data_IF_982482299973
#
_entry.id   IF_982482299973
#
_cell.length_a   1.000
_cell.length_b   1.000
_cell.length_c   1.000
_cell.angle_alpha   90.00
_cell.angle_beta   90.00
_cell.angle_gamma   90.00
#
_symmetry.space_group_name_H-M   'P 1'
#
loop_
_entity.id
_entity.type
_entity.pdbx_description
1 polymer ?
#
# COMPACT_ATOMS: atom_id res chain seq x y z
N UNK A 1 51.06 50.90 15.84
CA UNK A 1 49.84 49.63 16.06
C UNK A 1 49.02 49.60 14.64
N UNK A 2 49.47 48.41 13.98
CA UNK A 2 48.96 48.49 12.45
C UNK A 2 48.05 47.62 12.24
N UNK A 3 46.86 48.04 11.96
CA UNK A 3 45.52 47.74 11.79
C UNK A 3 45.59 46.25 10.47
N UNK A 4 45.27 45.07 10.67
CA UNK A 4 45.50 44.15 10.14
C UNK A 4 44.54 44.07 9.16
N UNK A 5 44.66 43.94 7.41
CA UNK A 5 43.80 44.41 6.84
C UNK A 5 43.18 43.48 6.09
N UNK A 6 42.11 43.02 6.51
CA UNK A 6 40.87 41.66 6.09
C UNK A 6 41.56 41.79 4.29
N UNK A 7 41.48 40.46 3.75
CA UNK A 7 41.67 39.72 2.27
C UNK A 7 40.43 39.48 1.85
N UNK A 8 39.45 39.99 0.67
CA UNK A 8 38.53 39.38 0.36
C UNK A 8 38.42 38.51 -0.92
N UNK A 9 38.44 37.18 -1.57
CA UNK A 9 38.72 36.42 -3.24
C UNK A 9 38.09 37.70 -4.28
N UNK A 10 37.01 38.63 -4.42
CA UNK A 10 36.32 39.03 -5.48
C UNK A 10 37.44 40.56 -5.78
N UNK A 11 38.14 40.68 -5.19
CA UNK A 11 39.07 42.15 -5.53
C UNK A 11 40.22 41.91 -5.92
N UNK A 12 41.17 41.40 -4.85
CA UNK A 12 42.51 41.32 -4.56
C UNK A 12 43.54 39.94 -5.03
N UNK A 13 43.43 38.83 -5.33
CA UNK A 13 43.62 37.88 -5.15
C UNK A 13 45.19 38.03 -6.31
N UNK A 14 44.47 38.45 -7.54
CA UNK A 14 45.79 38.91 -8.37
C UNK A 14 46.99 39.66 -8.10
N UNK A 15 46.67 40.97 -7.71
CA UNK A 15 48.48 41.63 -7.76
C UNK A 15 48.85 41.45 -6.20
N UNK A 16 47.91 41.56 -5.35
CA UNK A 16 48.20 41.63 -4.18
C UNK A 16 48.33 40.31 -3.60
N UNK A 17 47.89 38.95 -4.16
CA UNK A 17 48.60 37.64 -3.67
C UNK A 17 49.99 37.64 -3.70
N UNK A 18 51.05 37.90 -4.97
CA UNK A 18 52.12 37.56 -4.75
C UNK A 18 52.91 38.51 -3.74
N UNK A 19 52.39 38.92 -3.46
CA UNK A 19 52.84 40.01 -2.50
C UNK A 19 52.71 39.31 -0.90
N UNK A 20 52.17 38.25 -0.45
CA UNK A 20 51.38 38.04 0.44
C UNK A 20 53.20 36.62 1.10
N UNK A 21 53.61 36.55 2.32
CA UNK A 21 54.00 35.51 2.75
C UNK A 21 53.64 34.34 2.97
N UNK A 22 54.44 32.78 2.85
CA UNK A 22 53.21 31.74 2.31
C UNK A 22 52.64 30.95 4.12
N UNK A 23 52.75 32.04 5.10
CA UNK A 23 52.46 31.82 5.90
C UNK A 23 50.89 33.10 6.28
N UNK A 24 50.71 34.37 5.48
CA UNK A 24 49.71 34.95 5.01
C UNK A 24 48.53 34.22 4.17
N UNK A 25 49.54 33.48 3.25
CA UNK A 25 48.56 32.52 2.37
C UNK A 25 47.90 31.40 2.93
N UNK A 26 48.60 31.17 3.54
CA UNK A 26 48.02 29.56 4.84
C UNK A 26 47.31 30.07 5.47
N UNK A 27 46.68 31.23 6.31
CA UNK A 27 46.13 31.54 7.27
C UNK A 27 44.85 31.94 6.46
N UNK A 28 45.05 32.85 5.25
CA UNK A 28 44.15 33.07 4.39
C UNK A 28 43.02 31.68 3.90
N UNK A 29 43.95 30.74 3.29
CA UNK A 29 43.13 29.50 2.78
C UNK A 29 42.67 28.60 3.91
N UNK A 30 43.11 28.54 5.18
CA UNK A 30 42.64 27.96 6.28
C UNK A 30 41.30 28.92 6.49
N UNK A 31 41.08 29.71 6.53
CA UNK A 31 40.23 31.14 7.18
C UNK A 31 38.99 30.58 6.06
N UNK A 32 39.21 30.51 4.58
CA UNK A 32 38.39 30.09 4.11
C UNK A 32 37.93 28.31 3.74
N UNK A 33 39.08 27.43 3.91
CA UNK A 33 38.04 26.38 4.58
C UNK A 33 37.06 26.49 5.64
N UNK A 34 37.33 26.86 6.52
CA UNK A 34 36.55 26.91 7.38
C UNK A 34 35.48 27.47 7.54
N UNK A 35 35.50 28.36 6.57
CA UNK A 35 34.34 29.23 6.57
C UNK A 35 32.97 28.40 5.54
N UNK A 36 33.74 27.33 4.71
CA UNK A 36 33.10 26.67 3.66
C UNK A 36 32.69 25.34 4.48
N UNK A 37 33.59 25.08 5.68
CA UNK A 37 32.82 23.98 6.22
C UNK A 37 31.55 24.30 7.28
N UNK A 38 31.84 25.65 7.67
CA UNK A 38 30.80 26.53 8.81
C UNK A 38 29.26 26.12 7.28
N UNK A 39 29.45 26.64 6.49
CA UNK A 39 28.22 26.68 5.34
C UNK A 39 27.71 25.24 5.14
N UNK A 40 28.78 24.02 5.07
CA UNK A 40 28.29 22.99 4.64
C UNK A 40 27.43 22.47 6.11
N UNK A 41 28.22 22.05 6.86
CA UNK A 41 27.58 21.93 8.69
C UNK A 41 26.06 23.09 8.34
N UNK A 42 25.94 24.23 8.31
CA UNK A 42 24.75 24.87 8.14
C UNK A 42 23.17 24.09 7.02
N UNK A 43 24.15 23.73 5.90
CA UNK A 43 23.08 23.27 4.98
C UNK A 43 22.99 22.06 5.58
N UNK A 44 23.75 21.02 6.17
CA UNK A 44 23.12 19.99 6.46
C UNK A 44 22.58 19.95 7.49
N UNK A 45 22.10 21.23 8.77
CA UNK A 45 21.27 21.37 9.60
C UNK A 45 20.15 21.84 8.46
N UNK A 46 19.64 22.79 8.10
CA UNK A 46 18.91 23.39 7.02
C UNK A 46 18.34 22.04 6.54
N UNK A 47 19.36 20.60 5.76
CA UNK A 47 18.48 20.03 5.23
C UNK A 47 17.87 18.74 5.66
N UNK A 48 18.33 18.47 7.09
CA UNK A 48 17.79 18.23 8.44
C UNK A 48 16.68 18.29 8.86
N UNK A 49 16.58 19.99 9.10
CA UNK A 49 15.68 19.90 9.92
C UNK A 49 14.26 20.47 8.64
N UNK A 50 14.59 20.48 6.85
CA UNK A 50 13.58 20.31 6.01
C UNK A 50 13.04 19.43 5.97
N UNK A 51 13.79 18.08 6.38
CA UNK A 51 13.28 16.47 6.14
C UNK A 51 12.56 15.98 7.35
N UNK A 52 12.73 16.88 8.79
CA UNK A 52 11.90 16.76 9.79
C UNK A 52 10.65 17.96 9.68
N UNK A 53 10.95 18.72 8.75
CA UNK A 53 9.60 19.49 9.02
C UNK A 53 8.45 18.96 7.93
N UNK A 54 9.43 18.28 6.30
CA UNK A 54 8.53 17.55 5.21
C UNK A 54 7.68 16.05 6.63
N UNK A 55 8.51 15.52 6.86
CA UNK A 55 7.70 14.94 8.10
C UNK A 55 6.53 15.42 9.03
N UNK A 56 7.20 16.32 10.09
CA UNK A 56 6.48 17.02 10.84
C UNK A 56 5.39 17.62 10.45
N UNK A 57 5.70 19.46 9.31
CA UNK A 57 5.06 19.62 9.16
C UNK A 57 4.41 19.93 7.73
N UNK A 58 3.83 18.78 7.81
CA UNK A 58 2.31 18.44 6.71
C UNK A 58 1.55 18.07 7.56
N UNK A 59 0.37 18.66 8.40
CA UNK A 59 -0.66 19.02 9.20
C UNK A 59 -1.86 18.18 8.09
N UNK A 60 -1.60 18.69 6.94
CA UNK A 60 -2.54 18.26 5.72
C UNK A 60 -2.55 16.80 5.43
N UNK A 61 -1.22 16.31 5.76
CA UNK A 61 -0.98 14.53 5.82
C UNK A 61 -1.12 13.91 7.13
N UNK A 62 -1.13 14.81 8.10
CA UNK A 62 -1.78 13.78 8.87
C UNK A 62 -3.00 14.13 9.27
N UNK A 63 -3.66 14.75 8.61
CA UNK A 63 -5.57 14.47 7.98
C UNK A 63 -5.70 13.44 6.95
N UNK A 64 -4.23 12.91 6.00
CA UNK A 64 -4.47 12.28 4.89
C UNK A 64 -4.23 11.05 5.30
N UNK A 65 -4.64 10.42 6.18
CA UNK A 65 -4.82 8.97 5.33
C UNK A 65 -5.87 8.53 4.66
N UNK A 66 -6.87 9.42 4.26
CA UNK A 66 -7.65 9.47 3.08
C UNK A 66 -8.98 8.20 3.61
N UNK A 67 -9.35 8.07 5.11
CA UNK A 67 -9.83 6.93 5.93
C UNK A 67 -8.86 5.47 5.79
N UNK A 68 -7.46 5.63 5.13
CA UNK A 68 -7.08 4.51 4.73
C UNK A 68 -5.56 4.43 6.17
N UNK A 69 -5.49 2.86 6.82
CA UNK A 69 -4.91 2.72 8.31
C UNK A 69 -4.54 1.32 7.77
N UNK A 70 -2.63 1.39 8.43
CA UNK A 70 -2.54 -0.06 8.74
C UNK A 70 -3.24 -0.85 9.99
N UNK A 71 -3.37 -2.13 9.69
CA UNK A 71 -4.36 -2.53 10.57
C UNK A 71 -3.32 -4.10 10.73
N UNK A 72 -3.48 -4.39 11.92
CA UNK A 72 -2.95 -5.80 13.01
C UNK A 72 -4.07 -6.05 14.10
N UNK A 73 -3.89 -7.26 14.30
CA UNK A 73 -4.47 -7.97 15.37
C UNK A 73 -3.20 -7.95 16.85
N UNK A 74 -3.40 -6.96 17.49
CA UNK A 74 -2.52 -7.01 18.92
C UNK A 74 -2.22 -8.12 19.19
N UNK A 75 -0.84 -8.60 19.31
CA UNK A 75 0.08 -9.60 20.05
C UNK A 75 -0.62 -10.14 21.32
N UNK A 76 -0.80 -9.23 22.23
CA UNK A 76 -0.87 -9.17 23.82
C UNK A 76 -2.55 -9.94 23.71
N UNK A 77 -3.56 -9.27 22.78
CA UNK A 77 -5.28 -9.77 23.48
C UNK A 77 -5.63 -10.69 22.07
N UNK A 78 -4.95 -10.21 20.61
CA UNK A 78 -5.95 -10.53 19.36
C UNK A 78 -6.48 -9.24 19.04
N UNK A 79 -6.80 -8.19 19.60
CA UNK A 79 -7.42 -7.28 19.73
C UNK A 79 -6.94 -6.70 18.26
N UNK A 80 -8.29 -6.40 17.41
CA UNK A 80 -8.13 -5.72 15.67
C UNK A 80 -7.66 -3.98 16.21
N UNK A 81 -6.87 -3.52 15.50
CA UNK A 81 -6.07 -2.00 15.72
C UNK A 81 -6.11 -2.04 14.27
N UNK A 82 -6.26 -0.21 14.15
CA UNK A 82 -5.56 0.12 13.14
C UNK A 82 -5.04 1.77 13.30
N UNK A 83 -4.04 1.96 12.42
CA UNK A 83 -2.67 2.34 13.00
C UNK A 83 -2.72 3.80 11.69
N UNK A 84 -2.39 4.94 11.55
CA UNK A 84 -1.89 5.69 10.38
C UNK A 84 -0.46 5.04 9.97
N UNK A 85 -0.05 5.03 8.73
CA UNK A 85 1.27 4.60 8.08
C UNK A 85 2.34 5.03 9.05
N UNK A 86 2.54 6.25 9.34
CA UNK A 86 3.60 6.40 10.13
C UNK A 86 4.27 6.35 11.14
N UNK A 87 2.96 5.25 12.03
CA UNK A 87 3.11 4.72 13.13
C UNK A 87 3.70 3.26 13.07
N UNK A 88 3.34 3.12 11.93
CA UNK A 88 3.42 1.13 11.75
C UNK A 88 4.67 0.88 11.57
N UNK A 89 5.95 1.31 11.32
CA UNK A 89 7.12 0.90 11.34
C UNK A 89 7.85 0.64 12.61
N UNK A 90 7.41 1.22 13.81
CA UNK A 90 7.64 0.75 15.15
C UNK A 90 6.81 -0.09 16.04
N UNK A 91 6.04 -0.20 15.47
CA UNK A 91 4.73 -1.33 15.81
C UNK A 91 5.12 -2.72 15.08
N UNK A 92 5.92 -2.84 13.83
CA UNK A 92 6.68 -4.01 13.04
C UNK A 92 7.56 -4.02 13.95
N UNK A 93 8.72 -3.32 14.36
CA UNK A 93 9.95 -3.48 14.86
C UNK A 93 9.55 -4.04 16.76
N UNK A 94 8.55 -3.88 17.21
CA UNK A 94 8.03 -4.51 18.14
C UNK A 94 7.51 -5.49 18.01
N UNK A 95 7.45 -6.21 16.56
CA UNK A 95 7.17 -7.39 16.53
C UNK A 95 5.97 -7.66 15.69
N UNK A 96 4.96 -6.55 16.38
CA UNK A 96 3.62 -7.10 15.90
C UNK A 96 3.20 -7.13 13.91
N UNK A 97 2.39 -8.10 13.71
CA UNK A 97 2.04 -8.14 12.03
C UNK A 97 0.80 -7.42 11.67
N UNK A 98 0.93 -6.88 10.23
CA UNK A 98 0.05 -6.56 9.71
C UNK A 98 -0.96 -7.42 9.09
N UNK A 99 -2.19 -7.53 9.19
CA UNK A 99 -3.46 -7.80 8.62
C UNK A 99 -3.47 -7.16 7.24
N UNK A 100 -3.62 -5.68 7.02
CA UNK A 100 -3.42 -5.19 5.52
C UNK A 100 -3.33 -3.97 5.79
N UNK A 101 -4.52 -2.98 5.29
CA UNK A 101 -5.25 -1.75 5.26
C UNK A 101 -6.21 -1.83 4.76
N UNK A 102 -6.91 -1.29 6.40
CA UNK A 102 -8.11 -0.81 6.84
C UNK A 102 -8.55 0.16 5.34
N UNK A 103 -9.39 0.99 4.85
CA UNK A 103 -9.91 1.55 4.39
C UNK A 103 -11.93 1.87 4.60
N UNK A 104 -11.68 2.65 5.33
CA UNK A 104 -13.16 3.59 5.35
C UNK A 104 -14.15 3.94 4.37
N UNK A 105 -15.31 3.44 5.00
CA UNK A 105 -16.22 3.36 3.54
C UNK A 105 -17.35 4.09 4.08
N UNK A 106 -17.71 5.46 3.67
CA UNK A 106 -19.13 6.02 3.90
C UNK A 106 -20.31 5.54 4.03
N UNK A 107 -21.05 5.36 4.90
CA UNK A 107 -22.36 4.62 5.07
C UNK A 107 -22.24 2.91 4.79
N UNK A 108 -21.29 2.72 4.82
CA UNK A 108 -20.94 0.93 4.56
C UNK A 108 -19.69 0.39 5.56
N UNK A 109 -19.61 -0.79 5.63
CA UNK A 109 -18.61 -1.55 6.89
C UNK A 109 -17.18 -1.22 5.71
N UNK A 110 -16.21 -0.68 7.11
CA UNK A 110 -15.41 -0.81 6.11
C UNK A 110 -14.51 -1.94 5.63
N UNK A 111 -13.32 -2.49 4.89
CA UNK A 111 -12.38 -3.56 4.09
C UNK A 111 -11.25 -3.31 4.53
N UNK A 112 -10.69 -4.40 4.77
CA UNK A 112 -9.26 -4.82 5.03
C UNK A 112 -8.79 -4.94 3.61
N UNK A 113 -7.82 -4.52 2.93
CA UNK A 113 -7.08 -4.68 1.47
C UNK A 113 -6.27 -5.22 1.93
N UNK A 114 -5.61 -6.73 1.35
CA UNK A 114 -4.39 -7.57 1.61
C UNK A 114 -3.08 -7.12 1.27
N UNK A 115 -1.88 -6.95 1.75
CA UNK A 115 -0.66 -6.53 1.98
C UNK A 115 0.00 -6.86 0.54
N UNK A 116 -0.45 -8.10 -0.32
CA UNK A 116 -0.49 -9.31 -1.61
C UNK A 116 -1.28 -9.04 -2.38
N UNK A 117 -0.67 -9.26 -3.72
CA UNK A 117 -1.85 -9.58 -5.18
C UNK A 117 -0.90 -10.67 -6.04
N UNK A 118 -1.92 -11.03 -6.44
CA UNK A 118 -1.24 -11.84 -7.60
C UNK A 118 -2.11 -11.81 -9.40
N UNK A 119 -1.98 -12.55 -10.32
CA UNK A 119 -2.15 -12.55 -11.44
C UNK A 119 -3.01 -13.28 -11.90
N UNK A 120 -4.28 -13.59 -11.95
CA UNK A 120 -4.88 -14.83 -12.29
C UNK A 120 -6.11 -15.10 -13.03
N UNK A 121 -6.55 -16.10 -13.61
CA UNK A 121 -7.86 -16.55 -14.54
C UNK A 121 -8.86 -16.29 -13.51
N UNK A 122 -10.56 -16.05 -13.70
CA UNK A 122 -11.23 -15.77 -12.51
C UNK A 122 -11.70 -17.12 -12.28
N UNK A 123 -12.15 -18.68 -13.48
CA UNK A 123 -12.39 -19.71 -13.03
C UNK A 123 -11.77 -20.67 -14.08
N UNK A 124 -11.40 -21.66 -14.04
CA UNK A 124 -11.39 -23.47 -15.15
C UNK A 124 -12.59 -22.96 -15.84
N UNK A 125 -13.76 -23.03 -15.46
CA UNK A 125 -14.77 -23.23 -16.18
C UNK A 125 -15.76 -21.78 -16.44
N UNK A 126 -17.01 -22.02 -17.29
CA UNK A 126 -17.72 -20.89 -18.31
C UNK A 126 -19.16 -20.86 -17.45
N UNK A 127 -18.76 -20.99 -15.70
CA UNK A 127 -20.05 -21.46 -15.42
C UNK A 127 -20.92 -20.03 -14.88
N UNK A 128 -21.99 -19.82 -14.60
CA UNK A 128 -22.71 -18.37 -13.59
C UNK A 128 -22.93 -19.52 -12.13
N UNK A 129 -22.72 -18.67 -11.54
CA UNK A 129 -23.29 -18.63 -9.77
C UNK A 129 -24.43 -17.96 -9.54
N UNK A 130 -24.08 -16.38 -9.79
CA UNK A 130 -24.82 -15.34 -9.15
C UNK A 130 -24.28 -14.21 -10.06
N UNK A 131 -25.12 -14.21 -11.71
CA UNK A 131 -24.64 -13.46 -12.39
C UNK A 131 -25.91 -12.85 -12.68
N UNK A 132 -26.37 -12.12 -11.53
CA UNK A 132 -27.87 -11.66 -11.48
C UNK A 132 -27.48 -10.06 -11.93
N UNK A 133 -26.07 -9.90 -11.64
CA UNK A 133 -26.02 -7.86 -11.93
C UNK A 133 -25.79 -8.28 -13.63
N UNK A 134 -25.89 -9.11 -14.48
CA UNK A 134 -25.50 -8.67 -16.16
C UNK A 134 -24.65 -7.51 -16.36
N UNK A 135 -25.33 -7.50 -17.04
CA UNK A 135 -24.24 -5.87 -17.63
C UNK A 135 -25.01 -4.71 -17.13
N UNK A 136 -25.51 -4.56 -16.05
CA UNK A 136 -26.19 -3.30 -15.15
C UNK A 136 -25.25 -2.57 -14.30
N UNK A 137 -24.72 -1.91 -14.87
CA UNK A 137 -23.72 -0.83 -13.91
C UNK A 137 -24.70 -0.17 -12.92
N UNK A 138 -25.64 0.05 -13.15
CA UNK A 138 -26.12 0.58 -11.84
C UNK A 138 -26.06 -0.52 -10.70
N UNK A 139 -26.64 -1.34 -10.49
CA UNK A 139 -26.40 -2.60 -9.64
C UNK A 139 -24.71 -3.22 -9.46
N UNK A 140 -24.37 -2.67 -10.25
CA UNK A 140 -22.13 -3.14 -9.89
C UNK A 140 -22.30 -1.99 -8.72
N UNK A 141 -22.63 -1.18 -9.18
CA UNK A 141 -21.89 0.38 -8.63
C UNK A 141 -21.99 0.42 -7.15
N UNK A 142 -23.35 0.08 -6.50
CA UNK A 142 -23.74 -0.38 -5.15
C UNK A 142 -23.90 -1.33 -4.66
N UNK A 143 -23.27 -2.37 -5.22
CA UNK A 143 -23.50 -3.87 -4.20
C UNK A 143 -21.78 -4.25 -3.77
N UNK A 144 -22.01 -3.68 -2.49
CA UNK A 144 -20.99 -4.41 -1.54
C UNK A 144 -20.75 -5.58 -1.06
N UNK A 145 -21.82 -6.76 -1.71
CA UNK A 145 -21.88 -8.05 -1.13
C UNK A 145 -20.44 -9.48 -1.62
N UNK A 146 -19.26 -8.72 -1.93
CA UNK A 146 -18.19 -9.31 -2.38
C UNK A 146 -18.03 -10.80 -1.86
N UNK A 147 -18.17 -10.38 -0.08
CA UNK A 147 -18.36 -11.84 1.16
C UNK A 147 -19.01 -13.06 0.42
N UNK A 148 -19.89 -12.14 0.34
CA UNK A 148 -21.34 -13.61 0.04
C UNK A 148 -21.21 -13.85 -1.75
N UNK A 149 -20.92 -12.86 -2.39
CA UNK A 149 -20.17 -13.58 -3.54
C UNK A 149 -19.64 -14.52 -3.29
N UNK A 150 -18.09 -14.66 -3.35
CA UNK A 150 -17.40 -15.11 -3.27
C UNK A 150 -17.47 -16.26 -1.91
N UNK A 151 -18.43 -16.22 -1.51
CA UNK A 151 -18.62 -17.90 -0.62
C UNK A 151 -19.72 -18.61 -1.62
N UNK A 152 -20.29 -18.03 -2.07
CA UNK A 152 -21.24 -18.44 -2.95
C UNK A 152 -20.94 -19.43 -4.33
N UNK A 153 -19.31 -18.78 -4.57
CA UNK A 153 -18.65 -18.71 -6.31
C UNK A 153 -17.65 -19.91 -5.47
N UNK A 154 -17.63 -20.01 -4.23
CA UNK A 154 -16.69 -20.95 -3.85
C UNK A 154 -17.21 -22.60 -3.31
N UNK A 155 -18.75 -22.34 -3.07
CA UNK A 155 -19.82 -23.45 -2.50
C UNK A 155 -19.88 -23.92 -3.78
N UNK A 156 -19.83 -23.89 -5.39
CA UNK A 156 -19.83 -24.33 -6.66
C UNK A 156 -18.37 -24.12 -6.96
N UNK A 157 -17.37 -24.24 -6.27
CA UNK A 157 -16.23 -24.51 -6.46
C UNK A 157 -15.48 -25.95 -7.48
N UNK A 158 -16.20 -27.03 -7.32
CA UNK A 158 -15.67 -28.19 -7.91
C UNK A 158 -16.50 -28.19 -9.29
N UNK A 159 -17.53 -27.15 -9.87
CA UNK A 159 -18.16 -26.85 -11.30
C UNK A 159 -17.01 -25.80 -11.59
N UNK A 160 -16.69 -24.69 -10.96
CA UNK A 160 -15.70 -23.87 -11.52
C UNK A 160 -14.16 -24.34 -11.52
N UNK A 161 -13.73 -24.65 -10.74
CA UNK A 161 -12.64 -25.32 -10.72
C UNK A 161 -11.62 -26.52 -10.95
N UNK A 162 -12.63 -27.64 -10.69
CA UNK A 162 -12.87 -28.83 -10.97
C UNK A 162 -12.46 -29.64 -9.50
N UNK A 163 -12.47 -30.98 -9.32
CA UNK A 163 -12.85 -31.81 -8.50
C UNK A 163 -11.51 -31.76 -7.82
N UNK A 164 -10.33 -31.49 -7.89
CA UNK A 164 -9.16 -31.03 -7.25
C UNK A 164 -8.69 -29.87 -6.41
N UNK A 165 -9.37 -29.79 -5.00
CA UNK A 165 -9.29 -28.57 -4.73
C UNK A 165 -8.09 -28.05 -4.56
N UNK A 166 -6.84 -28.54 -4.47
CA UNK A 166 -5.72 -28.51 -3.91
C UNK A 166 -5.07 -27.16 -5.51
N UNK A 167 -5.87 -27.35 -6.51
CA UNK A 167 -5.39 -26.18 -7.16
C UNK A 167 -6.40 -25.34 -7.80
N UNK A 168 -7.58 -25.28 -6.60
CA UNK A 168 -8.73 -24.26 -6.93
C UNK A 168 -7.57 -22.68 -6.59
N UNK A 169 -6.46 -22.78 -5.87
CA UNK A 169 -5.80 -21.52 -6.03
C UNK A 169 -5.20 -21.22 -6.67
N UNK A 170 -5.25 -21.39 -8.06
CA UNK A 170 -5.40 -21.13 -9.67
C UNK A 170 -5.89 -20.06 -10.11
N UNK A 171 -7.17 -19.64 -9.68
CA UNK A 171 -8.57 -19.06 -9.69
C UNK A 171 -8.75 -17.89 -8.70
N UNK A 172 -9.33 -17.03 -9.30
CA UNK A 172 -9.07 -15.84 -8.42
C UNK A 172 -9.74 -15.60 -7.03
N UNK A 173 -11.42 -16.42 -7.16
CA UNK A 173 -12.27 -16.00 -6.19
C UNK A 173 -11.52 -17.08 -4.87
N UNK A 174 -11.04 -18.37 -5.50
CA UNK A 174 -10.21 -19.10 -4.35
C UNK A 174 -8.75 -18.93 -3.92
N UNK A 175 -8.15 -18.00 -5.16
CA UNK A 175 -6.97 -17.61 -4.04
C UNK A 175 -7.27 -16.79 -2.72
N UNK A 176 -8.76 -15.71 -3.19
CA UNK A 176 -8.77 -14.48 -2.02
C UNK A 176 -9.29 -15.46 -1.02
N UNK A 177 -9.84 -16.50 -1.22
CA UNK A 177 -10.61 -17.42 0.02
C UNK A 177 -9.55 -17.96 0.75
N UNK A 178 -8.52 -18.34 -0.03
CA UNK A 178 -7.41 -19.58 1.00
C UNK A 178 -6.34 -18.39 1.13
N UNK A 179 -6.37 -16.64 1.08
CA UNK A 179 -5.75 -15.82 1.79
C UNK A 179 -5.20 -15.90 3.01
N UNK A 180 -4.18 -15.85 3.36
CA UNK A 180 -3.54 -16.58 4.95
C UNK A 180 -2.91 -14.84 5.30
N UNK A 181 -3.17 -14.46 6.59
CA UNK A 181 -2.22 -13.39 7.00
C UNK A 181 -2.42 -13.36 8.90
N UNK A 182 -2.81 -14.87 9.33
CA UNK A 182 -2.66 -15.61 10.27
C UNK A 182 -1.39 -15.70 11.06
N UNK A 183 -0.48 -15.05 12.37
CA UNK A 183 1.04 -16.40 12.32
C UNK A 183 0.61 -16.65 13.81
N UNK A 184 2.00 -16.73 14.34
CA UNK A 184 2.05 -17.56 15.69
C UNK A 184 2.19 -16.44 16.61
N UNK A 185 1.96 -15.84 17.28
CA UNK A 185 2.19 -15.29 18.73
C UNK A 185 3.27 -15.00 18.87
N UNK A 186 3.92 -16.30 19.50
CA UNK A 186 5.12 -16.76 20.08
C UNK A 186 4.77 -16.67 21.24
N UNK A 187 3.67 -17.25 22.01
CA UNK A 187 3.43 -18.20 23.29
C UNK A 187 3.71 -19.51 23.18
N UNK A 188 4.02 -19.78 24.49
CA UNK A 188 3.78 -21.08 24.66
C UNK A 188 2.78 -22.82 24.21
N UNK A 189 1.89 -21.65 23.58
CA UNK A 189 0.73 -22.33 23.46
C UNK A 189 0.60 -22.49 21.75
N UNK A 190 1.02 -21.69 21.42
CA UNK A 190 1.45 -21.24 19.54
C UNK A 190 0.27 -20.60 19.06
N UNK A 191 -0.48 -19.69 19.44
CA UNK A 191 -1.16 -19.66 19.49
C UNK A 191 -1.49 -18.74 17.90
N UNK A 192 -2.65 -18.68 17.27
CA UNK A 192 -2.25 -18.01 16.25
C UNK A 192 -3.23 -17.31 16.30
N UNK A 193 -3.12 -15.25 15.62
CA UNK A 193 -3.76 -14.67 16.32
C UNK A 193 -3.69 -14.28 14.16
N UNK A 194 -4.48 -12.61 13.46
CA UNK A 194 -4.66 -12.38 12.46
C UNK A 194 -5.95 -12.85 11.87
N UNK A 195 -6.08 -12.10 10.66
CA UNK A 195 -6.95 -13.01 9.72
C UNK A 195 -6.64 -14.62 8.83
N UNK A 196 -7.09 -15.22 9.26
CA UNK A 196 -6.55 -16.44 8.63
C UNK A 196 -7.40 -16.95 7.03
N UNK A 197 -7.26 -17.92 6.42
CA UNK A 197 -8.09 -18.61 5.38
C UNK A 197 -9.64 -18.73 5.57
N UNK A 198 -10.35 -18.46 4.44
CA UNK A 198 -11.88 -18.12 4.72
C UNK A 198 -12.14 -16.90 5.30
N UNK A 199 -11.49 -16.38 5.38
CA UNK A 199 -11.74 -15.05 5.98
C UNK A 199 -12.07 -14.03 4.87
N UNK A 200 -11.37 -14.08 4.01
CA UNK A 200 -10.98 -13.25 2.53
C UNK A 200 -11.65 -13.33 1.70
N UNK A 201 -11.73 -12.34 1.14
CA UNK A 201 -13.00 -13.03 0.04
C UNK A 201 -12.20 -11.43 -1.74
N UNK A 202 -13.03 -12.18 -2.63
CA UNK A 202 -12.72 -11.29 -4.33
C UNK A 202 -13.26 -10.01 -3.92
N UNK A 203 -13.04 -8.96 -4.09
CA UNK A 203 -14.07 -7.53 -3.82
C UNK A 203 -15.38 -7.54 -4.99
N UNK A 204 -15.86 -7.39 -4.71
CA UNK A 204 -17.32 -7.12 -5.80
C UNK A 204 -16.47 -5.44 -6.49
N UNK A 205 -17.46 -4.97 -7.31
CA UNK A 205 -16.80 -3.38 -8.04
C UNK A 205 -17.14 -2.47 -7.03
N UNK A 206 -18.19 -2.34 -6.20
CA UNK A 206 -18.22 -1.48 -5.39
C UNK A 206 -16.91 -0.99 -4.66
N UNK A 207 -17.30 -2.46 -4.11
CA UNK A 207 -15.24 -3.10 -3.11
C UNK A 207 -14.41 -2.35 -3.54
N UNK A 208 -13.84 -2.91 -5.24
CA UNK A 208 -13.04 -2.36 -6.21
C UNK A 208 -13.09 -0.81 -6.46
N UNK A 209 -14.14 -0.06 -6.31
CA UNK A 209 -14.56 1.33 -6.70
C UNK A 209 -13.65 1.91 -5.18
N UNK A 210 -14.10 1.30 -4.05
CA UNK A 210 -13.15 2.22 -3.05
C UNK A 210 -11.95 1.77 -3.28
N UNK A 211 -11.61 0.60 -3.05
CA UNK A 211 -9.94 1.04 -3.42
C UNK A 211 -9.36 1.41 -4.85
N UNK A 212 -10.15 1.73 -5.67
CA UNK A 212 -9.48 2.87 -6.44
C UNK A 212 -9.45 4.13 -6.29
N UNK A 213 -10.38 4.74 -5.44
CA UNK A 213 -10.84 5.59 -4.88
C UNK A 213 -9.56 6.08 -4.12
N UNK A 214 -9.77 5.31 -3.17
CA UNK A 214 -8.38 5.32 -2.01
C UNK A 214 -6.92 4.90 -2.54
N UNK A 215 -6.66 4.48 -3.97
CA UNK A 215 -5.45 4.09 -4.57
C UNK A 215 -4.43 4.39 -3.93
N UNK A 216 -3.98 5.60 -4.05
CA UNK A 216 -2.65 5.97 -3.35
C UNK A 216 -2.37 6.20 -1.84
N UNK A 217 -3.52 6.60 -1.15
CA UNK A 217 -3.47 5.87 0.64
C UNK A 217 -3.29 4.77 0.74
N UNK A 218 -4.10 3.93 -0.21
CA UNK A 218 -3.93 2.44 0.29
C UNK A 218 -2.08 1.88 -0.14
N UNK A 219 -1.72 2.63 -1.12
CA UNK A 219 -0.10 2.51 -1.67
C UNK A 219 0.53 2.74 -0.66
N UNK A 220 0.41 4.17 0.39
CA UNK A 220 0.95 4.73 1.30
C UNK A 220 1.25 3.62 2.53
N UNK A 221 0.43 3.38 2.73
CA UNK A 221 0.08 2.32 3.79
C UNK A 221 0.58 1.18 2.91
N UNK A 222 0.57 0.51 2.23
CA UNK A 222 1.53 -0.57 1.93
C UNK A 222 3.14 -0.32 1.36
N UNK A 223 3.38 0.76 1.01
CA UNK A 223 5.13 0.94 1.42
C UNK A 223 5.39 0.63 2.81
N UNK A 224 4.92 0.91 3.81
CA UNK A 224 5.40 0.80 4.76
C UNK A 224 5.34 -0.62 5.64
N UNK A 225 4.80 -1.36 4.73
CA UNK A 225 4.53 -2.83 5.76
C UNK A 225 5.52 -4.16 5.00
N UNK A 226 6.31 -4.65 5.94
CA UNK A 226 7.01 -5.63 5.51
C UNK A 226 6.27 -6.45 4.08
N UNK A 227 7.45 -6.79 3.03
CA UNK A 227 6.55 -8.17 1.95
C UNK A 227 5.41 -7.92 1.54
N UNK A 228 4.74 -6.47 1.78
CA UNK A 228 3.71 -6.20 0.76
C UNK A 228 3.87 -5.37 -0.54
N UNK A 229 3.40 -5.42 -1.26
CA UNK A 229 3.41 -4.50 -2.53
C UNK A 229 2.51 -3.96 -3.26
N UNK A 230 2.70 -2.87 -3.69
CA UNK A 230 1.54 -2.06 -3.95
C UNK A 230 0.56 -2.02 -4.70
N UNK A 231 -0.40 -1.52 -4.86
CA UNK A 231 -1.55 -1.87 -6.15
C UNK A 231 -0.78 -1.76 -7.23
N UNK A 232 -0.99 -2.47 -8.69
CA UNK A 232 -0.88 -2.45 -9.84
C UNK A 232 -1.98 -1.56 -10.26
N UNK A 233 -1.58 -0.82 -11.30
CA UNK A 233 -2.17 0.33 -12.06
C UNK A 233 -2.18 -0.54 -13.46
N UNK A 234 -3.75 -1.39 -13.17
CA UNK A 234 -4.03 -2.71 -14.54
C UNK A 234 -5.41 -3.03 -14.03
N UNK A 235 -5.82 -3.96 -14.58
CA UNK A 235 -6.85 -4.46 -14.75
C UNK A 235 -7.28 -5.47 -13.18
N UNK A 236 -8.40 -5.17 -12.49
CA UNK A 236 -8.51 -6.33 -11.05
C UNK A 236 -10.14 -7.17 -11.35
N UNK A 237 -9.84 -8.34 -11.18
CA UNK A 237 -11.02 -8.98 -10.86
C UNK A 237 -12.01 -9.05 -10.02
N UNK A 238 -13.26 -8.99 -10.33
CA UNK A 238 -14.39 -8.74 -9.23
C UNK A 238 -14.89 -9.67 -9.39
N UNK A 239 -15.61 -10.39 -7.76
CA UNK A 239 -16.53 -11.30 -7.62
C UNK A 239 -18.24 -11.16 -8.27
N UNK A 240 -18.14 -10.08 -8.67
CA UNK A 240 -19.91 -9.50 -9.72
C UNK A 240 -19.28 -10.35 -10.76
N UNK A 241 -20.03 -11.14 -11.15
CA UNK A 241 -20.47 -11.97 -12.39
C UNK A 241 -21.86 -11.00 -13.24
N UNK A 242 -20.85 -11.10 -14.66
CA UNK A 242 -21.89 -10.60 -15.85
C UNK A 242 -22.68 -11.74 -16.79
N UNK A 243 -22.04 -12.68 -16.56
CA UNK A 243 -22.74 -14.05 -17.22
C UNK A 243 -22.22 -15.69 -17.16
N UNK A 244 -22.17 -16.29 -17.65
CA UNK A 244 -21.47 -17.57 -17.34
C UNK A 244 -20.23 -17.47 -18.06
N UNK A 245 -19.93 -16.94 -19.20
CA UNK A 245 -18.58 -16.62 -19.77
C UNK A 245 -17.57 -15.55 -18.94
N UNK A 246 -18.45 -14.26 -18.88
CA UNK A 246 -18.02 -13.10 -18.37
C UNK A 246 -17.80 -12.95 -16.91
N UNK A 247 -16.97 -11.88 -16.27
CA UNK A 247 -16.90 -11.41 -15.03
C UNK A 247 -16.94 -10.16 -15.27
N UNK A 248 -17.12 -9.28 -14.24
CA UNK A 248 -16.84 -7.67 -13.73
C UNK A 248 -15.42 -7.32 -13.63
N UNK A 249 -14.71 -6.68 -14.02
CA UNK A 249 -13.47 -6.13 -13.66
C UNK A 249 -13.36 -4.43 -13.84
N UNK A 250 -12.45 -4.05 -13.18
CA UNK A 250 -12.12 -2.74 -12.80
C UNK A 250 -10.34 -2.34 -13.14
N UNK A 251 -9.99 -0.92 -14.15
CA UNK A 251 -9.16 -0.75 -14.38
C UNK A 251 -8.46 0.39 -13.43
N UNK A 252 -7.55 -0.38 -12.60
CA UNK A 252 -6.85 0.93 -11.45
C UNK A 252 -6.17 2.07 -12.07
N UNK A 253 -6.21 1.97 -13.64
CA UNK A 253 -5.39 3.17 -14.18
C UNK A 253 -6.64 4.44 -13.83
N UNK A 254 -7.68 4.41 -14.21
CA UNK A 254 -8.47 5.48 -14.84
C UNK A 254 -10.00 4.89 -14.46
N UNK A 255 -9.98 4.02 -13.64
CA UNK A 255 -11.44 3.56 -13.20
C UNK A 255 -12.26 2.78 -14.39
N UNK A 256 -11.73 2.74 -15.09
CA UNK A 256 -12.97 2.13 -16.60
C UNK A 256 -13.37 0.84 -16.33
N UNK A 257 -14.36 0.69 -16.11
CA UNK A 257 -15.60 -0.53 -15.64
C UNK A 257 -15.88 -1.43 -16.72
N UNK A 258 -15.85 -2.88 -17.17
CA UNK A 258 -16.25 -3.08 -18.11
C UNK A 258 -16.39 -5.37 -17.37
N UNK A 259 -17.24 -5.38 -18.33
CA UNK A 259 -17.68 -6.63 -17.71
C UNK A 259 -17.90 -7.92 -18.90
N UNK A 260 -17.19 -7.66 -19.87
CA UNK A 260 -17.15 -8.31 -21.19
C UNK A 260 -16.12 -9.38 -21.35
N UNK A 261 -14.89 -9.43 -20.62
CA UNK A 261 -13.99 -10.26 -20.50
C UNK A 261 -13.98 -11.90 -19.59
N UNK A 262 -13.64 -13.01 -21.25
CA UNK A 262 -14.07 -13.84 -20.50
C UNK A 262 -13.09 -14.73 -19.41
N UNK A 263 -14.10 -15.14 -18.26
CA UNK A 263 -13.13 -15.80 -17.36
C UNK A 263 -12.13 -16.65 -17.16
N UNK A 264 -11.76 -17.34 -18.17
CA UNK A 264 -11.24 -18.62 -18.39
C UNK A 264 -10.13 -17.99 -19.14
N UNK A 265 -10.11 -16.96 -19.84
CA UNK A 265 -9.01 -17.05 -20.95
C UNK A 265 -8.42 -15.65 -20.21
N UNK A 266 -9.36 -14.72 -19.45
CA UNK A 266 -7.47 -13.52 -19.36
C UNK A 266 -7.63 -14.09 -17.83
N UNK A 267 -6.21 -13.41 -17.61
CA UNK A 267 -5.81 -13.27 -16.21
C UNK A 267 -5.55 -11.82 -15.72
N UNK A 268 -6.33 -11.21 -14.81
CA UNK A 268 -6.15 -10.23 -14.27
C UNK A 268 -5.75 -10.09 -12.53
N UNK A 269 -5.19 -8.90 -12.66
CA UNK A 269 -4.67 -8.52 -11.01
C UNK A 269 -5.85 -9.24 -10.01
N UNK A 270 -5.52 -9.51 -8.59
CA UNK A 270 -6.36 -10.26 -7.65
C UNK A 270 -5.57 -9.65 -6.45
N UNK A 271 -6.91 -8.73 -5.86
CA UNK A 271 -6.11 -8.38 -4.66
C UNK A 271 -7.31 -8.84 -3.57
N UNK A 272 -7.23 -9.92 -2.46
CA UNK A 272 -8.61 -9.88 -1.64
C UNK A 272 -8.74 -8.75 -0.57
N UNK A 273 -9.80 -8.96 -0.13
CA UNK A 273 -10.55 -7.95 1.36
C UNK A 273 -10.91 -8.87 2.15
N UNK A 274 -10.66 -8.59 3.40
CA UNK A 274 -11.51 -8.81 4.79
C UNK A 274 -12.63 -7.98 5.54
N UNK A 275 -12.91 -8.83 6.50
CA UNK A 275 -13.87 -7.29 7.35
C UNK A 275 -13.05 -7.05 8.48
N UNK A 276 -13.27 -5.87 9.07
CA UNK A 276 -12.84 -5.29 10.07
C UNK A 276 -13.41 -5.97 11.41
N UNK A 277 -13.26 -6.75 12.18
CA UNK A 277 -14.07 -6.73 13.38
C UNK A 277 -13.09 -7.69 14.47
#
# INVERSE_FOLDING_TARGET
MATEKQITMDTDWGAKGAQLTGAQVQAFIKGQLQSLHDKDATLQSQLNNLNSDLGDANPQLQAATDGCFVTYHRKSDNWPLAVPHWKWPALEQAGEVADGVLVLIDGQAPIIVAPTQTNLKWSKNAIAVNADTGGDYSKAYVDYTGKTRTAAIMANGVELFGENEEEWTQYAPAWCNAYDRSYNKGDEAGTMIGIGAGKWWLPSIAELLTIWKHKYAINLCLSVISGASQLSESWYWSSTEGSATNAWYLSLIDGTLNYWRGKVQYSYYVRAVAAFH
#
